data_IF_715029053024
#
_entry.id   IF_715029053024
#
_cell.length_a   1.000
_cell.length_b   1.000
_cell.length_c   1.000
_cell.angle_alpha   90.00
_cell.angle_beta   90.00
_cell.angle_gamma   90.00
#
_symmetry.space_group_name_H-M   'P 1'
#
loop_
_entity.id
_entity.type
_entity.pdbx_description
1 polymer ?
#
# COMPACT_ATOMS: atom_id res chain seq x y z
N UNK A 1 20.05 -7.21 -8.72
CA UNK A 1 19.43 -6.15 -9.15
C UNK A 1 19.96 -5.71 -10.40
N UNK A 2 19.29 -5.69 -11.52
CA UNK A 2 19.01 -5.02 -12.84
C UNK A 2 18.82 -3.95 -13.25
N UNK A 3 19.71 -3.27 -14.43
CA UNK A 3 19.11 -2.23 -14.95
C UNK A 3 18.13 -2.80 -15.66
N UNK A 4 16.84 -2.34 -16.75
CA UNK A 4 16.24 -2.85 -17.80
C UNK A 4 17.19 -3.16 -18.83
N UNK A 5 18.32 -2.62 -19.22
CA UNK A 5 19.60 -3.30 -19.97
C UNK A 5 20.25 -3.79 -20.01
N UNK A 6 19.81 -4.51 -18.81
CA UNK A 6 20.67 -6.21 -18.24
C UNK A 6 22.13 -5.65 -17.38
N UNK A 7 22.59 -4.96 -17.15
CA UNK A 7 23.30 -4.17 -16.42
C UNK A 7 23.12 -4.48 -14.98
N UNK A 8 23.56 -5.70 -14.18
CA UNK A 8 23.79 -5.92 -13.18
C UNK A 8 24.33 -4.56 -12.11
N UNK A 9 23.69 -3.98 -11.07
CA UNK A 9 23.85 -3.24 -10.38
C UNK A 9 24.24 -3.28 -8.79
N UNK A 10 23.81 -4.71 -8.61
CA UNK A 10 23.67 -4.96 -7.14
C UNK A 10 23.61 -6.21 -7.34
N UNK A 11 24.58 -7.23 -6.24
CA UNK A 11 24.35 -8.58 -6.38
C UNK A 11 23.82 -8.77 -4.43
N UNK A 12 22.91 -9.10 -4.02
CA UNK A 12 22.34 -9.89 -3.00
C UNK A 12 23.18 -10.60 -2.56
N UNK A 13 23.04 -10.69 -1.16
CA UNK A 13 23.53 -12.31 -0.48
C UNK A 13 22.78 -12.79 -0.13
N UNK A 14 22.73 -14.14 -0.29
CA UNK A 14 22.11 -15.08 -0.26
C UNK A 14 21.20 -15.38 0.99
N UNK A 15 20.06 -16.03 1.17
CA UNK A 15 19.89 -15.81 2.66
C UNK A 15 18.53 -17.48 2.53
N UNK A 16 19.01 -18.02 3.74
CA UNK A 16 18.66 -19.46 3.65
C UNK A 16 17.62 -19.02 5.06
N UNK A 17 16.56 -19.92 4.56
CA UNK A 17 14.72 -20.19 5.61
C UNK A 17 14.51 -21.59 5.18
N UNK A 18 14.35 -21.91 6.63
CA UNK A 18 13.68 -23.20 6.90
C UNK A 18 12.20 -22.77 6.02
N UNK A 19 11.87 -23.67 5.65
CA UNK A 19 9.93 -23.93 4.89
C UNK A 19 9.44 -25.11 5.97
N UNK A 20 8.51 -25.00 6.07
CA UNK A 20 7.89 -25.79 6.54
C UNK A 20 7.12 -26.90 5.76
N UNK A 21 6.72 -28.20 5.83
CA UNK A 21 6.68 -29.13 4.91
C UNK A 21 5.06 -28.52 4.70
N UNK A 22 4.73 -28.37 3.62
CA UNK A 22 3.42 -28.13 2.72
C UNK A 22 3.34 -27.03 2.78
N UNK A 23 4.88 -26.20 2.39
CA UNK A 23 4.98 -24.68 1.76
C UNK A 23 5.01 -23.76 2.68
N UNK A 24 5.82 -22.66 2.14
CA UNK A 24 5.91 -21.48 3.04
C UNK A 24 6.13 -20.32 2.14
N UNK A 25 5.74 -18.84 3.03
CA UNK A 25 6.18 -17.39 2.19
C UNK A 25 7.81 -17.57 2.85
N UNK A 26 8.37 -17.04 1.93
CA UNK A 26 10.08 -16.29 2.08
C UNK A 26 9.62 -14.54 1.92
N UNK A 27 10.24 -13.84 2.98
CA UNK A 27 10.00 -12.35 2.78
C UNK A 27 11.43 -12.29 3.34
N UNK A 28 12.03 -11.31 1.92
CA UNK A 28 12.96 -10.70 2.14
C UNK A 28 12.65 -9.01 1.95
N UNK A 29 13.84 -8.50 2.48
CA UNK A 29 14.20 -7.08 2.27
C UNK A 29 15.52 -6.84 1.55
N UNK A 30 15.35 -5.57 0.94
CA UNK A 30 16.86 -5.53 0.84
C UNK A 30 16.61 -3.74 0.12
N UNK A 31 18.00 -3.06 0.56
CA UNK A 31 17.99 -1.72 0.45
C UNK A 31 18.02 -1.40 -0.83
N UNK A 32 17.39 0.39 -1.68
CA UNK A 32 17.47 0.41 -2.71
C UNK A 32 18.41 1.86 -2.45
N UNK A 33 19.39 1.97 -1.39
CA UNK A 33 20.11 3.28 -1.09
C UNK A 33 21.41 3.25 -2.13
N UNK A 34 21.63 4.36 -2.67
CA UNK A 34 22.90 4.31 -3.71
C UNK A 34 22.09 3.95 -5.13
N UNK A 35 21.10 3.21 -5.52
CA UNK A 35 20.58 3.47 -6.75
C UNK A 35 19.92 4.60 -7.18
N UNK A 36 20.77 5.06 -8.43
CA UNK A 36 20.16 6.19 -8.99
C UNK A 36 18.64 5.84 -10.09
N UNK A 37 18.36 6.97 -9.37
CA UNK A 37 16.76 6.90 -10.13
C UNK A 37 16.68 6.11 -11.73
N UNK A 38 15.20 5.54 -11.64
CA UNK A 38 15.11 4.95 -12.62
C UNK A 38 14.72 3.10 -12.41
N UNK A 39 14.21 2.66 -14.00
CA UNK A 39 13.52 1.11 -13.74
C UNK A 39 14.60 0.13 -13.59
N UNK A 40 14.58 -0.43 -12.54
CA UNK A 40 15.01 -1.88 -12.18
C UNK A 40 14.20 -3.11 -12.54
N UNK A 41 15.02 -4.10 -12.42
CA UNK A 41 14.26 -5.42 -12.26
C UNK A 41 15.28 -6.25 -11.06
N UNK A 42 14.65 -6.44 -10.59
CA UNK A 42 14.95 -7.73 -9.31
C UNK A 42 14.70 -8.70 -9.59
N UNK A 43 15.48 -9.85 -9.87
CA UNK A 43 15.86 -10.92 -10.11
C UNK A 43 16.08 -12.10 -8.54
N UNK A 44 15.02 -12.77 -8.67
CA UNK A 44 15.49 -13.60 -7.48
C UNK A 44 15.49 -15.16 -7.92
N UNK A 45 16.66 -15.95 -7.49
CA UNK A 45 16.77 -17.31 -7.14
C UNK A 45 16.30 -18.06 -6.08
N UNK A 46 15.41 -18.80 -6.05
CA UNK A 46 14.64 -19.77 -4.92
C UNK A 46 15.38 -20.99 -5.80
N UNK A 47 16.28 -22.05 -4.23
CA UNK A 47 16.51 -23.32 -4.82
C UNK A 47 16.12 -23.67 -3.52
N UNK A 48 15.12 -25.24 -4.03
CA UNK A 48 14.62 -25.86 -3.12
C UNK A 48 14.33 -27.07 -3.25
N UNK A 49 14.91 -27.96 -2.36
CA UNK A 49 15.68 -29.61 -2.71
C UNK A 49 16.07 -29.85 -3.90
N UNK A 50 17.20 -29.15 -4.55
CA UNK A 50 18.01 -28.91 -6.10
C UNK A 50 16.88 -28.28 -7.30
N UNK A 51 15.91 -27.81 -6.65
CA UNK A 51 14.99 -27.30 -8.02
C UNK A 51 15.30 -25.47 -7.69
N UNK A 52 15.87 -25.57 -8.79
CA UNK A 52 15.52 -23.61 -9.12
C UNK A 52 14.37 -23.24 -9.76
N UNK A 53 14.00 -22.11 -8.92
CA UNK A 53 13.00 -21.82 -9.96
C UNK A 53 13.19 -19.88 -9.67
N UNK A 54 13.55 -19.31 -10.65
CA UNK A 54 13.66 -17.96 -10.77
C UNK A 54 12.12 -17.09 -11.15
N UNK A 55 12.35 -16.18 -10.42
CA UNK A 55 11.24 -14.76 -10.75
C UNK A 55 11.81 -13.31 -10.90
N UNK A 56 11.25 -12.21 -11.75
CA UNK A 56 11.89 -11.24 -11.77
C UNK A 56 10.67 -10.26 -11.84
N UNK A 57 10.81 -9.39 -10.71
CA UNK A 57 10.17 -8.22 -10.63
C UNK A 57 10.62 -7.07 -10.73
N UNK A 58 9.85 -5.88 -11.82
CA UNK A 58 10.24 -4.71 -11.97
C UNK A 58 10.25 -3.68 -10.99
N UNK A 59 10.59 -3.31 -10.59
CA UNK A 59 10.62 -2.19 -9.55
C UNK A 59 11.15 -0.62 -10.12
N UNK A 60 10.80 0.74 -9.16
CA UNK A 60 11.24 1.70 -10.00
C UNK A 60 12.06 2.86 -8.75
N UNK A 61 13.37 3.17 -9.39
CA UNK A 61 13.41 4.15 -8.18
C UNK A 61 13.40 5.48 -8.49
N UNK A 62 12.68 6.10 -7.54
CA UNK A 62 12.35 7.68 -7.76
C UNK A 62 12.70 8.48 -6.61
N UNK A 63 12.36 9.70 -7.10
CA UNK A 63 12.96 10.99 -6.47
C UNK A 63 11.60 11.17 -5.21
N UNK A 64 10.52 10.77 -5.82
CA UNK A 64 9.31 10.72 -4.39
C UNK A 64 9.44 10.15 -3.70
N UNK A 65 10.46 8.76 -3.59
CA UNK A 65 10.81 7.80 -2.60
C UNK A 65 11.81 8.08 -1.12
N UNK A 66 12.59 9.28 -2.39
CA UNK A 66 13.69 9.77 -1.15
C UNK A 66 13.03 10.96 -0.30
N UNK A 67 11.73 12.05 -1.05
CA UNK A 67 11.28 12.69 -0.26
C UNK A 67 10.21 11.81 0.82
N UNK A 68 10.00 11.15 0.88
CA UNK A 68 8.58 10.45 1.27
C UNK A 68 9.91 8.65 2.57
N UNK A 69 11.17 8.89 2.59
CA UNK A 69 12.47 8.27 3.22
C UNK A 69 12.23 9.76 4.33
N UNK A 70 12.46 10.76 3.48
CA UNK A 70 12.49 12.38 4.41
C UNK A 70 11.18 12.01 5.21
N UNK A 71 10.18 12.37 5.09
CA UNK A 71 8.77 12.28 5.68
C UNK A 71 8.52 11.37 6.79
N UNK A 72 9.04 9.78 6.58
CA UNK A 72 9.64 9.31 7.26
C UNK A 72 10.31 9.07 8.05
N UNK A 73 11.20 9.35 8.29
CA UNK A 73 12.47 9.73 8.89
C UNK A 73 12.21 10.86 10.27
N UNK A 74 11.23 11.89 9.47
CA UNK A 74 10.91 13.19 10.19
C UNK A 74 9.97 12.41 10.75
N UNK A 75 8.90 11.90 10.84
CA UNK A 75 7.87 11.42 11.49
C UNK A 75 8.46 10.52 12.82
N UNK A 76 9.74 9.56 12.87
CA UNK A 76 9.89 8.91 13.40
C UNK A 76 11.40 10.00 14.72
N UNK A 77 11.40 11.14 13.86
CA UNK A 77 12.23 11.81 14.53
C UNK A 77 11.16 13.01 15.63
N UNK A 78 10.32 12.84 15.44
CA UNK A 78 9.15 14.43 15.81
C UNK A 78 8.00 13.38 16.83
N UNK A 79 8.60 12.34 17.53
CA UNK A 79 7.78 11.63 18.61
C UNK A 79 7.30 13.03 19.62
N UNK A 80 6.31 13.40 19.32
CA UNK A 80 5.72 14.66 20.25
C UNK A 80 4.51 15.28 20.08
N UNK A 81 3.98 16.12 20.50
CA UNK A 81 2.50 17.01 20.55
C UNK A 81 2.33 17.05 18.87
N UNK A 82 1.36 17.13 18.24
CA UNK A 82 0.60 17.33 17.11
C UNK A 82 1.16 18.78 16.64
N UNK A 83 1.34 19.91 17.62
CA UNK A 83 1.49 21.13 17.66
C UNK A 83 3.27 21.54 17.09
N UNK A 84 4.27 20.68 17.99
CA UNK A 84 5.66 20.07 17.61
C UNK A 84 5.97 19.56 16.62
N UNK A 85 4.49 18.56 16.14
CA UNK A 85 5.38 17.84 15.03
C UNK A 85 5.15 18.63 13.62
N UNK A 86 3.76 19.32 13.59
CA UNK A 86 3.30 20.24 12.61
C UNK A 86 3.97 21.24 12.17
N UNK A 87 4.82 22.16 13.56
CA UNK A 87 5.38 23.36 13.31
C UNK A 87 6.83 23.32 12.85
N UNK A 88 7.36 21.75 13.49
CA UNK A 88 8.48 21.13 12.20
C UNK A 88 8.68 20.57 11.16
N UNK A 89 7.40 20.73 10.20
CA UNK A 89 6.71 19.97 9.41
C UNK A 89 7.60 21.17 7.82
N UNK A 90 8.54 20.87 7.12
CA UNK A 90 8.58 22.18 5.94
C UNK A 90 7.71 22.24 4.99
N UNK A 91 7.51 23.69 5.18
CA UNK A 91 6.22 24.12 4.05
C UNK A 91 5.66 23.46 2.95
N UNK A 92 6.55 22.79 2.17
CA UNK A 92 5.70 22.35 0.96
C UNK A 92 5.62 20.92 1.25
N UNK A 93 5.54 20.21 2.69
CA UNK A 93 5.21 19.30 2.66
C UNK A 93 3.75 19.02 3.74
N UNK A 94 3.55 20.64 4.05
CA UNK A 94 2.12 20.46 4.63
C UNK A 94 0.94 20.30 3.72
N UNK A 95 0.73 20.49 2.32
CA UNK A 95 -0.14 19.82 1.13
C UNK A 95 -0.42 18.74 1.50
N UNK A 96 0.79 17.87 1.40
CA UNK A 96 0.97 16.53 1.24
C UNK A 96 0.54 15.90 2.26
N UNK A 97 0.80 16.47 3.76
CA UNK A 97 -0.05 15.96 4.85
C UNK A 97 -1.42 15.79 4.96
N UNK A 98 -2.26 17.00 4.67
CA UNK A 98 -3.44 17.04 4.18
C UNK A 98 -4.31 16.25 2.91
N UNK A 99 -3.12 16.35 2.35
CA UNK A 99 -3.54 15.22 1.01
C UNK A 99 -4.09 13.95 1.19
N UNK A 100 -3.70 13.11 1.73
CA UNK A 100 -3.91 11.92 2.74
C UNK A 100 -5.42 11.64 3.67
N UNK A 101 -5.89 13.13 4.10
CA UNK A 101 -6.62 13.02 5.10
C UNK A 101 -7.67 12.39 5.15
N UNK A 102 -8.17 12.44 3.87
CA UNK A 102 -9.31 11.88 3.64
C UNK A 102 -9.68 9.96 3.90
N UNK A 103 -8.61 9.65 3.42
CA UNK A 103 -8.15 8.32 4.27
C UNK A 103 -8.70 7.64 5.89
N UNK A 104 -8.13 8.98 6.55
CA UNK A 104 -8.30 8.50 7.80
C UNK A 104 -9.99 8.16 7.73
N UNK A 105 -11.26 8.47 7.09
CA UNK A 105 -12.77 8.45 7.08
C UNK A 105 -13.43 10.01 7.12
N UNK A 106 -12.36 10.93 7.44
CA UNK A 106 -13.42 11.54 7.94
C UNK A 106 -13.97 12.88 7.10
N UNK A 107 -15.03 13.33 7.18
CA UNK A 107 -16.35 13.80 6.59
C UNK A 107 -15.92 15.10 5.84
N UNK A 108 -16.49 15.00 4.38
CA UNK A 108 -15.67 16.07 3.38
C UNK A 108 -16.09 17.51 3.77
N UNK A 109 -17.14 17.56 4.09
CA UNK A 109 -17.11 18.99 5.12
C UNK A 109 -15.63 19.18 5.88
N UNK A 110 -15.15 18.60 6.57
CA UNK A 110 -14.46 18.94 7.31
C UNK A 110 -13.11 19.00 6.64
N UNK A 111 -12.72 17.90 5.42
CA UNK A 111 -11.11 18.24 4.92
C UNK A 111 -11.57 19.13 3.61
N UNK A 112 -12.78 19.87 3.08
CA UNK A 112 -12.88 21.10 2.54
C UNK A 112 -12.62 22.16 3.12
N UNK A 113 -12.34 22.73 4.36
CA UNK A 113 -11.69 23.74 5.21
C UNK A 113 -10.22 23.92 4.72
N UNK A 114 -9.10 22.85 4.58
CA UNK A 114 -8.24 22.80 4.28
C UNK A 114 -7.80 23.58 2.61
N UNK A 115 -7.51 24.58 2.26
CA UNK A 115 -7.55 25.17 0.89
C UNK A 115 -5.80 25.62 0.66
N UNK A 116 -5.77 25.16 -0.56
CA UNK A 116 -4.33 25.54 -1.17
C UNK A 116 -3.55 26.94 -0.44
N UNK A 117 -4.73 27.36 -1.05
CA UNK A 117 -4.41 29.33 -1.02
C UNK A 117 -4.13 29.73 0.22
N UNK A 118 -4.62 28.75 1.66
CA UNK A 118 -4.52 28.95 2.43
C UNK A 118 -2.66 29.68 3.35
N UNK A 119 -2.61 30.42 4.25
CA UNK A 119 -1.17 30.91 5.04
C UNK A 119 -0.28 29.70 5.46
N UNK A 120 0.56 29.84 5.55
CA UNK A 120 0.99 28.18 6.27
C UNK A 120 0.82 27.98 7.45
N UNK A 121 0.84 29.04 8.83
CA UNK A 121 0.29 29.01 9.80
C UNK A 121 -1.19 28.53 9.95
N UNK A 122 -2.16 29.47 8.66
CA UNK A 122 -3.81 28.47 8.91
C UNK A 122 -3.64 26.84 8.43
N UNK A 123 -2.71 26.81 7.62
CA UNK A 123 -2.69 25.11 7.40
C UNK A 123 -2.44 24.45 8.73
N UNK A 124 -0.97 24.91 8.97
CA UNK A 124 -0.62 23.81 10.40
C UNK A 124 -1.68 24.08 11.56
N UNK A 125 -2.16 25.00 11.53
CA UNK A 125 -3.25 24.88 12.75
C UNK A 125 -4.51 24.20 12.32
N UNK A 126 -4.56 24.30 11.30
CA UNK A 126 -6.02 23.07 10.28
C UNK A 126 -5.26 21.81 10.44
N UNK A 127 -3.81 21.09 10.60
CA UNK A 127 -3.63 19.96 10.42
C UNK A 127 -3.75 19.68 12.13
N UNK A 128 -3.15 20.71 12.78
CA UNK A 128 -3.21 20.27 14.30
C UNK A 128 -4.03 20.63 14.86
N UNK A 129 -5.26 20.80 14.93
CA UNK A 129 -6.46 21.07 15.12
C UNK A 129 -7.55 19.35 14.78
N UNK A 130 -7.37 19.04 13.69
CA UNK A 130 -7.65 18.00 12.79
C UNK A 130 -7.25 16.67 14.01
N UNK A 131 -5.70 16.45 14.36
CA UNK A 131 -5.05 15.41 14.82
C UNK A 131 -5.55 15.41 16.28
N UNK A 132 -5.46 16.66 16.86
CA UNK A 132 -5.66 16.95 18.04
C UNK A 132 -6.81 16.55 18.75
N UNK A 133 -8.30 16.44 17.86
CA UNK A 133 -9.18 16.22 17.96
C UNK A 133 -9.58 14.50 17.54
N UNK A 134 -8.73 13.85 17.43
CA UNK A 134 -9.05 12.46 17.03
C UNK A 134 -7.75 11.55 17.76
N UNK A 135 -7.00 12.49 19.06
CA UNK A 135 -6.15 12.07 19.79
C UNK A 135 -6.94 11.41 20.57
N UNK A 136 -7.20 10.00 20.83
CA UNK A 136 -7.99 8.73 21.85
C UNK A 136 -7.21 9.29 23.35
N UNK A 137 -5.74 9.04 23.32
CA UNK A 137 -5.14 9.09 24.37
C UNK A 137 -4.36 10.50 25.12
N UNK A 138 -5.54 11.35 25.63
CA UNK A 138 -4.93 12.48 26.34
C UNK A 138 -3.75 12.32 26.96
N UNK A 139 -3.78 11.34 27.92
CA UNK A 139 -2.84 10.76 29.14
C UNK A 139 -0.85 10.99 28.20
N UNK A 140 -0.94 10.79 27.15
CA UNK A 140 0.50 10.41 26.15
C UNK A 140 0.75 12.29 25.52
N UNK A 141 2.02 12.17 25.39
CA UNK A 141 2.54 13.39 25.30
C UNK A 141 2.19 13.48 23.47
N UNK A 142 2.43 12.34 22.60
CA UNK A 142 2.37 11.61 21.64
C UNK A 142 0.58 11.32 20.86
N UNK A 143 0.68 11.77 19.90
CA UNK A 143 -0.44 11.28 19.34
C UNK A 143 -0.59 10.04 18.29
N UNK A 144 -0.70 9.01 19.35
CA UNK A 144 -0.50 7.49 18.49
C UNK A 144 -1.39 7.42 17.30
N UNK A 145 -2.62 8.06 17.50
CA UNK A 145 -3.30 7.52 16.07
C UNK A 145 -3.04 8.24 14.54
N UNK A 146 -2.24 9.82 15.04
CA UNK A 146 -1.92 10.26 13.76
C UNK A 146 -0.08 9.70 13.74
N UNK A 147 0.87 9.26 14.22
CA UNK A 147 1.71 8.50 14.59
C UNK A 147 1.08 7.48 13.19
N UNK A 148 0.24 6.22 13.75
CA UNK A 148 0.03 4.96 13.23
C UNK A 148 -0.44 5.26 12.04
N UNK A 149 -1.80 6.43 11.35
CA UNK A 149 -1.50 6.71 10.10
C UNK A 149 -0.41 7.57 8.93
N UNK A 150 0.45 8.02 9.63
CA UNK A 150 1.17 8.76 8.29
C UNK A 150 2.20 7.46 8.38
N UNK A 151 2.84 6.46 9.55
CA UNK A 151 3.50 5.19 9.24
C UNK A 151 2.61 4.76 7.93
N UNK A 152 1.78 3.84 8.29
CA UNK A 152 0.59 3.63 7.63
C UNK A 152 0.82 3.61 5.63
N UNK A 153 0.62 5.33 5.72
CA UNK A 153 0.60 5.93 4.83
C UNK A 153 2.09 5.76 4.02
N UNK A 154 3.24 6.00 4.84
CA UNK A 154 4.69 5.68 4.02
C UNK A 154 4.61 4.11 3.90
N UNK A 155 4.06 3.61 4.97
CA UNK A 155 4.59 1.78 4.65
C UNK A 155 3.63 1.20 2.95
N UNK A 156 2.46 1.97 3.18
CA UNK A 156 1.67 1.31 1.67
C UNK A 156 2.38 2.27 0.65
N UNK A 157 3.03 3.50 0.37
CA UNK A 157 4.09 4.53 -0.68
C UNK A 157 5.00 3.10 -0.76
N UNK A 158 5.89 2.78 -0.06
CA UNK A 158 7.00 1.26 -0.25
C UNK A 158 6.43 -0.01 -0.76
N UNK A 159 5.24 0.10 -0.33
CA UNK A 159 4.88 -1.62 -0.66
C UNK A 159 4.27 -1.68 -1.85
N UNK A 160 2.53 -0.29 -2.23
CA UNK A 160 2.23 -0.54 -2.99
C UNK A 160 2.14 0.88 -4.66
N UNK A 161 3.45 1.38 -4.64
CA UNK A 161 3.92 2.43 -5.57
C UNK A 161 3.74 1.55 -6.54
N UNK A 162 2.81 2.07 -7.63
CA UNK A 162 3.02 1.94 -8.92
C UNK A 162 3.48 2.68 -10.11
N UNK A 163 4.37 2.35 -11.09
CA UNK A 163 4.78 3.33 -12.11
C UNK A 163 3.73 4.67 -12.04
N UNK A 164 4.65 5.54 -11.56
CA UNK A 164 4.71 6.78 -11.07
C UNK A 164 3.25 7.54 -10.55
N UNK A 165 2.62 6.21 -9.56
CA UNK A 165 2.03 6.72 -8.74
C UNK A 165 2.54 6.03 -7.23
N UNK A 166 2.31 6.95 -6.16
CA UNK A 166 2.85 6.76 -5.39
C UNK A 166 1.82 5.77 -4.31
N UNK A 167 2.25 4.62 -3.67
CA UNK A 167 1.29 3.56 -2.64
C UNK A 167 -0.11 4.19 -2.35
N UNK A 168 -0.40 5.28 -2.05
CA UNK A 168 -1.62 5.83 -1.67
C UNK A 168 -2.41 5.70 -2.08
N UNK A 169 -2.09 6.66 -3.62
CA UNK A 169 -3.03 6.48 -4.37
C UNK A 169 -3.83 5.30 -5.12
N UNK A 170 -2.79 4.33 -5.20
CA UNK A 170 -3.17 2.84 -5.94
C UNK A 170 -4.09 2.59 -4.69
N UNK A 171 -5.21 1.19 -5.71
CA UNK A 171 -6.16 0.80 -5.12
C UNK A 171 -5.63 0.18 -3.33
N UNK A 172 -4.92 -0.72 -3.72
CA UNK A 172 -4.16 -1.01 -3.20
C UNK A 172 -3.91 -0.81 -1.68
N UNK A 173 -3.37 0.65 -1.81
CA UNK A 173 -2.97 1.62 -1.67
C UNK A 173 -3.93 2.09 -0.21
N UNK A 174 -4.52 2.29 -0.80
CA UNK A 174 -6.15 3.32 -0.32
C UNK A 174 -6.66 2.43 0.69
N UNK A 175 -7.14 1.31 0.49
CA UNK A 175 -7.31 -0.38 1.11
C UNK A 175 -6.71 -0.37 1.86
N UNK A 176 -5.60 -0.82 1.96
CA UNK A 176 -4.52 -0.69 2.99
C UNK A 176 -4.15 0.08 3.98
N UNK A 177 -4.54 1.59 3.61
CA UNK A 177 -4.19 2.79 4.46
C UNK A 177 -5.82 2.78 5.60
N UNK A 178 -7.26 2.52 4.76
CA UNK A 178 -8.21 2.62 5.37
C UNK A 178 -8.45 1.59 6.14
N UNK A 179 -8.18 0.15 5.35
CA UNK A 179 -8.48 -1.36 6.53
C UNK A 179 -7.44 -1.84 7.20
N UNK A 180 -5.99 -1.24 7.31
CA UNK A 180 -4.83 -1.80 7.89
C UNK A 180 -4.48 -3.05 6.82
N UNK A 181 -3.68 -4.09 7.72
CA UNK A 181 -3.43 -5.11 6.74
C UNK A 181 -3.90 -6.17 6.71
N UNK A 182 -4.21 -7.02 5.97
CA UNK A 182 -5.38 -7.99 5.25
C UNK A 182 -4.90 -9.03 6.72
N UNK A 183 -5.79 -9.97 7.08
CA UNK A 183 -5.76 -11.45 7.62
C UNK A 183 -5.55 -12.51 6.44
N UNK A 184 -5.69 -12.61 6.01
CA UNK A 184 -5.22 -13.66 4.90
C UNK A 184 -5.35 -13.13 3.23
N UNK A 185 -4.62 -13.15 2.38
CA UNK A 185 -4.57 -13.29 0.93
C UNK A 185 -4.43 -14.71 0.27
N UNK A 186 -5.39 -14.03 -0.99
CA UNK A 186 -5.08 -15.20 -2.02
C UNK A 186 -4.42 -14.38 -3.52
N UNK A 187 -3.53 -14.72 -3.50
CA UNK A 187 -2.79 -14.37 -4.53
C UNK A 187 -2.76 -15.47 -5.66
N UNK A 188 -2.77 -15.08 -7.08
CA UNK A 188 -2.56 -15.69 -8.08
C UNK A 188 -1.72 -15.17 -9.40
N UNK A 189 -0.58 -15.54 -9.82
CA UNK A 189 0.13 -15.00 -10.87
C UNK A 189 -0.68 -15.29 -12.42
N UNK A 190 -0.58 -14.43 -13.61
CA UNK A 190 -1.27 -14.47 -14.78
C UNK A 190 -0.78 -16.21 -15.32
N UNK A 191 -1.90 -16.93 -15.47
CA UNK A 191 -2.12 -18.85 -15.86
C UNK A 191 -2.55 -18.69 -17.34
N UNK A 192 -2.40 -17.22 -17.86
CA UNK A 192 -3.51 -17.20 -19.29
C UNK A 192 -4.85 -17.24 -19.51
N UNK A 193 -5.82 -17.65 -18.28
CA UNK A 193 -7.05 -17.31 -18.28
C UNK A 193 -7.68 -16.74 -17.53
N UNK A 194 -7.04 -15.78 -16.99
CA UNK A 194 -7.44 -14.48 -16.05
C UNK A 194 -5.71 -13.50 -15.85
N UNK A 195 -5.75 -12.15 -15.91
CA UNK A 195 -4.52 -11.26 -15.46
C UNK A 195 -4.30 -12.05 -13.99
N UNK A 196 -3.26 -11.35 -13.44
CA UNK A 196 -2.60 -12.00 -11.79
C UNK A 196 -4.14 -10.71 -11.46
N UNK A 197 -4.03 -11.33 -10.21
CA UNK A 197 -5.17 -10.86 -9.13
C UNK A 197 -4.99 -11.50 -7.94
N UNK A 198 -5.59 -10.94 -6.76
CA UNK A 198 -5.02 -10.60 -5.38
C UNK A 198 -6.52 -10.70 -4.79
N UNK A 199 -7.03 -11.24 -3.54
CA UNK A 199 -8.02 -11.56 -2.52
C UNK A 199 -7.69 -11.33 -1.75
N UNK A 200 -8.09 -10.15 -0.87
CA UNK A 200 -7.63 -9.90 0.79
C UNK A 200 -8.91 -9.91 1.40
N UNK A 201 -8.57 -10.76 2.87
CA UNK A 201 -9.61 -11.04 3.26
C UNK A 201 -9.38 -10.22 4.78
N UNK A 202 -10.09 -9.70 5.67
CA UNK A 202 -10.09 -8.87 6.99
C UNK A 202 -11.35 -9.79 7.65
N UNK A 203 -10.87 -10.43 8.65
CA UNK A 203 -11.45 -11.36 9.58
C UNK A 203 -11.97 -11.27 10.86
N UNK A 204 -11.31 -9.68 11.73
CA UNK A 204 -11.25 -9.18 12.48
C UNK A 204 -12.88 -8.08 12.88
N UNK A 205 -13.76 -8.57 13.42
CA UNK A 205 -14.91 -7.53 13.11
C UNK A 205 -15.92 -8.37 12.11
N UNK A 206 -16.49 -7.43 11.57
CA UNK A 206 -17.57 -8.03 10.03
C UNK A 206 -16.37 -8.56 9.28
N UNK A 207 -16.50 -9.43 8.68
CA UNK A 207 -16.06 -9.86 7.47
C UNK A 207 -15.84 -9.47 6.38
N UNK A 208 -14.49 -8.49 5.72
CA UNK A 208 -14.82 -7.51 4.78
C UNK A 208 -13.48 -8.67 3.74
N UNK A 209 -13.75 -8.26 2.30
CA UNK A 209 -12.59 -8.79 1.22
C UNK A 209 -12.69 -7.54 -0.01
N UNK A 210 -11.66 -8.15 -0.90
CA UNK A 210 -11.47 -6.98 -1.97
C UNK A 210 -10.58 -7.72 -3.28
N UNK A 211 -10.90 -7.83 -3.81
CA UNK A 211 -10.53 -8.32 -5.41
C UNK A 211 -9.96 -7.26 -6.02
N UNK A 212 -8.65 -7.51 -6.37
CA UNK A 212 -7.84 -6.80 -7.03
C UNK A 212 -7.50 -7.38 -8.57
N UNK A 213 -7.05 -7.04 -9.49
CA UNK A 213 -7.01 -7.64 -10.69
C UNK A 213 -5.80 -6.68 -11.19
N UNK A 214 -4.50 -6.90 -11.88
CA UNK A 214 -3.59 -6.34 -12.86
C UNK A 214 -4.03 -6.72 -14.28
N UNK A 215 -4.96 -6.24 -14.84
CA UNK A 215 -5.48 -6.09 -16.25
C UNK A 215 -4.22 -6.13 -17.31
N UNK A 216 -3.33 -5.38 -16.99
CA UNK A 216 -2.33 -5.19 -18.14
C UNK A 216 -0.96 -6.31 -17.69
N UNK A 217 -0.84 -7.03 -16.71
CA UNK A 217 0.46 -7.63 -16.12
C UNK A 217 1.27 -6.75 -16.18
N UNK A 218 1.35 -5.59 -15.68
CA UNK A 218 1.86 -4.70 -15.52
C UNK A 218 2.87 -3.92 -13.90
N UNK A 219 1.84 -4.67 -12.94
CA UNK A 219 1.76 -4.62 -11.74
C UNK A 219 0.91 -3.38 -11.27
N UNK A 220 -0.07 -3.36 -12.35
CA UNK A 220 -1.13 -2.11 -11.55
C UNK A 220 -2.46 -2.78 -11.45
N UNK A 221 -2.29 -3.10 -10.15
CA UNK A 221 -3.86 -3.77 -9.74
C UNK A 221 -4.98 -2.67 -9.38
N UNK A 222 -6.07 -2.83 -10.28
CA UNK A 222 -7.16 -1.84 -9.82
C UNK A 222 -8.42 -3.10 -8.77
N UNK A 223 -9.17 -2.04 -7.88
CA UNK A 223 -10.07 -2.62 -7.11
C UNK A 223 -11.11 -2.76 -8.12
N UNK A 224 -11.65 -4.49 -8.29
CA UNK A 224 -12.56 -4.94 -9.22
C UNK A 224 -13.99 -4.88 -8.48
N UNK A 225 -14.10 -5.98 -7.04
CA UNK A 225 -14.91 -6.04 -6.16
C UNK A 225 -14.82 -6.43 -4.80
N UNK A 226 -16.06 -5.25 -3.72
CA UNK A 226 -15.44 -5.70 -2.74
C UNK A 226 -17.20 -6.01 -1.90
N UNK A 227 -17.20 -6.36 -0.93
CA UNK A 227 -18.36 -6.69 -0.13
C UNK A 227 -18.12 -4.97 0.75
N UNK A 228 -17.36 -4.21 1.03
CA UNK A 228 -17.41 -2.83 1.81
C UNK A 228 -18.01 -1.99 0.25
N UNK A 229 -19.03 -1.07 0.93
CA UNK A 229 -19.74 -0.81 0.07
C UNK A 229 -19.54 1.22 0.15
N UNK A 230 -18.17 1.60 1.09
CA UNK A 230 -17.67 2.40 0.76
C UNK A 230 -16.62 2.54 -0.23
N UNK A 231 -15.98 1.20 -0.83
CA UNK A 231 -15.25 0.77 -1.39
C UNK A 231 -15.78 -0.57 -2.35
N UNK A 232 -16.66 -0.01 -3.25
CA UNK A 232 -17.43 -1.21 -4.14
C UNK A 232 -16.69 -1.70 -5.06
N UNK A 233 -15.55 -1.23 -5.75
CA UNK A 233 -14.67 -1.54 -6.77
C UNK A 233 -15.20 -0.75 -7.84
N UNK A 234 -14.92 -0.67 -9.05
CA UNK A 234 -14.68 0.27 -9.96
C UNK A 234 -15.05 -0.33 -11.35
N UNK A 235 -15.43 -2.06 -11.44
CA UNK A 235 -15.60 -2.24 -12.32
C UNK A 235 -16.68 -3.41 -12.19
N UNK A 236 -18.12 -2.67 -13.07
CA UNK A 236 -19.41 -3.45 -13.25
C UNK A 236 -19.03 -4.59 -14.05
N UNK A 237 -18.49 -4.62 -14.57
CA UNK A 237 -18.16 -6.67 -15.56
C UNK A 237 -16.76 -7.40 -15.10
N UNK A 238 -16.44 -7.25 -13.91
CA UNK A 238 -15.08 -7.79 -13.24
C UNK A 238 -15.40 -9.50 -13.50
N UNK A 239 -16.57 -9.58 -14.06
CA UNK A 239 -16.59 -11.24 -14.29
C UNK A 239 -15.85 -11.25 -15.44
N UNK A 240 -16.02 -10.55 -16.55
CA UNK A 240 -15.06 -10.17 -18.17
C UNK A 240 -13.32 -10.25 -17.90
N UNK A 241 -13.42 -9.64 -16.45
CA UNK A 241 -11.80 -9.61 -16.33
C UNK A 241 -10.97 -10.43 -15.69
N UNK A 242 -12.23 -11.70 -14.74
CA UNK A 242 -11.26 -12.69 -14.35
C UNK A 242 -12.38 -14.50 -14.82
N UNK A 243 -12.89 -13.87 -15.30
CA UNK A 243 -13.72 -15.38 -15.71
C UNK A 243 -14.88 -15.80 -14.68
N UNK A 244 -15.68 -16.05 -14.90
CA UNK A 244 -16.79 -17.15 -14.19
C UNK A 244 -16.09 -18.41 -13.24
N UNK A 245 -14.76 -19.24 -14.08
CA UNK A 245 -14.01 -20.19 -12.92
C UNK A 245 -13.12 -19.58 -12.13
N UNK A 246 -12.57 -18.36 -12.31
CA UNK A 246 -11.90 -18.06 -11.39
C UNK A 246 -13.02 -17.12 -10.09
N UNK A 247 -13.74 -16.63 -10.52
CA UNK A 247 -14.64 -16.32 -9.57
C UNK A 247 -15.31 -17.68 -8.67
N UNK A 248 -16.05 -18.30 -9.19
CA UNK A 248 -15.77 -19.54 -8.45
C UNK A 248 -14.40 -19.71 -7.45
N UNK A 249 -13.33 -20.24 -8.24
CA UNK A 249 -12.41 -20.26 -7.14
C UNK A 249 -12.20 -19.28 -6.01
N UNK A 250 -12.73 -18.07 -6.39
CA UNK A 250 -12.92 -16.74 -5.18
C UNK A 250 -13.74 -17.26 -3.64
N UNK A 251 -14.27 -17.58 -4.63
CA UNK A 251 -15.68 -17.45 -4.07
C UNK A 251 -15.75 -18.87 -2.90
N UNK A 252 -15.13 -19.56 -3.20
CA UNK A 252 -14.82 -21.01 -2.79
C UNK A 252 -13.92 -20.85 -1.58
N UNK A 253 -12.90 -19.80 -1.88
CA UNK A 253 -11.84 -19.10 -0.58
C UNK A 253 -12.49 -18.41 -0.01
N UNK A 254 -13.40 -17.67 -0.36
CA UNK A 254 -13.95 -16.68 0.54
C UNK A 254 -15.29 -16.97 1.55
N UNK A 255 -15.54 -18.30 0.87
CA UNK A 255 -16.97 -18.95 1.52
C UNK A 255 -18.12 -17.92 1.20
N UNK A 256 -18.30 -17.78 0.05
CA UNK A 256 -19.39 -16.83 -0.39
C UNK A 256 -19.51 -17.46 -1.91
N UNK A 257 -21.14 -17.13 -2.02
CA UNK A 257 -21.69 -16.95 -3.57
C UNK A 257 -20.83 -15.94 -4.41
N UNK A 258 -20.45 -15.49 -4.97
CA UNK A 258 -19.79 -14.11 -5.95
C UNK A 258 -20.68 -13.99 -6.99
N UNK A 259 -21.66 -14.85 -7.48
CA UNK A 259 -22.84 -14.73 -8.67
C UNK A 259 -23.62 -14.09 -8.10
N UNK A 260 -24.02 -13.73 -6.82
CA UNK A 260 -25.63 -13.39 -6.47
C UNK A 260 -24.93 -11.85 -5.48
N UNK A 261 -23.85 -11.52 -5.37
CA UNK A 261 -22.81 -10.04 -4.83
C UNK A 261 -23.22 -9.30 -6.15
N UNK A 262 -24.41 -7.99 -5.60
CA UNK A 262 -24.82 -6.67 -6.33
C UNK A 262 -22.93 -6.40 -6.70
#
# INVERSE_FOLDING_TARGET
>A
IRKRDGTTVADLPPTRQQIPAGGGLFKGQFSVEGLPDGDYQMHATLVVAGKTVTMQTPFVVSPAEEALKRSVAISQANRGTDEGYFNALPDDSLDAAAEVLFLTGAPSRELNVYKQDMSMAAKRRFLIDFWSSRDKNKATVNNEDRIAFYQAVANVNLKYGERGRVGWKTDRGRVAVKFGPFSEILARPSDGRAPPYEVWRYTVGKPIWFIFADRGNQGNFILLKSNEFREPGSAGNWLEILTPEVADEIGRWLGVNLSNVP
#
